data_IF_802070587911
#
_entry.id   IF_802070587911
#
_cell.length_a   1.000
_cell.length_b   1.000
_cell.length_c   1.000
_cell.angle_alpha   90.00
_cell.angle_beta   90.00
_cell.angle_gamma   90.00
#
_symmetry.space_group_name_H-M   'P 1'
#
loop_
_entity.id
_entity.type
_entity.pdbx_description
1 polymer ?
#
# COMPACT_ATOMS: atom_id res chain seq x y z
N UNK A 1 2.50 17.85 11.14
CA UNK A 1 3.00 19.19 10.63
C UNK A 1 4.04 18.06 10.01
N UNK A 2 4.39 18.15 8.89
CA UNK A 2 5.82 17.26 7.71
C UNK A 2 7.05 17.39 8.98
N UNK A 3 7.73 16.67 8.95
CA UNK A 3 8.91 16.33 9.55
C UNK A 3 9.91 16.86 8.34
N UNK A 4 10.94 17.53 9.13
CA UNK A 4 12.36 17.53 8.04
C UNK A 4 12.99 16.52 8.37
N UNK A 5 13.23 16.10 6.93
CA UNK A 5 14.84 14.74 6.95
C UNK A 5 16.14 15.58 7.35
N UNK A 6 16.65 15.22 7.95
CA UNK A 6 18.19 15.90 7.72
C UNK A 6 19.24 15.42 6.32
N UNK A 7 20.46 15.78 6.23
CA UNK A 7 21.16 15.48 5.12
C UNK A 7 21.25 13.79 5.29
N UNK A 8 21.71 12.74 6.57
CA UNK A 8 21.97 11.78 6.65
C UNK A 8 20.82 11.29 6.56
N UNK A 9 19.70 11.20 7.08
CA UNK A 9 18.52 10.36 6.57
C UNK A 9 17.72 10.95 5.08
N UNK A 10 17.73 11.77 4.87
CA UNK A 10 17.97 11.85 3.04
C UNK A 10 18.73 10.72 2.39
N UNK A 11 19.64 10.49 2.91
CA UNK A 11 21.13 9.82 2.14
C UNK A 11 20.65 8.46 2.40
N UNK A 12 20.25 8.21 3.49
CA UNK A 12 19.65 6.55 3.86
C UNK A 12 18.70 6.25 3.08
N UNK A 13 17.81 7.05 2.70
CA UNK A 13 16.29 6.88 2.55
C UNK A 13 16.65 6.84 0.61
N UNK A 14 17.53 7.82 0.12
CA UNK A 14 17.62 7.53 -0.98
C UNK A 14 18.43 6.20 -1.24
N UNK A 15 19.57 5.63 -0.47
CA UNK A 15 20.11 4.61 -0.54
C UNK A 15 19.24 3.07 -0.93
N UNK A 16 18.65 3.56 0.45
CA UNK A 16 17.11 2.27 0.82
C UNK A 16 16.17 2.74 -0.72
N UNK A 17 15.69 3.41 -1.25
CA UNK A 17 14.82 3.35 -2.39
C UNK A 17 15.77 2.61 -3.46
N UNK A 18 17.34 2.86 -3.96
CA UNK A 18 18.07 1.68 -4.73
C UNK A 18 18.10 1.12 -4.66
N UNK A 19 18.12 0.13 -3.10
CA UNK A 19 18.14 -0.89 -2.60
C UNK A 19 17.97 -1.13 -0.96
N UNK A 20 16.80 -1.50 -1.29
CA UNK A 20 15.28 -1.88 0.13
C UNK A 20 16.27 -3.12 0.84
N UNK A 21 17.15 -3.96 0.53
CA UNK A 21 18.32 -4.52 0.47
C UNK A 21 19.23 -4.67 1.59
N UNK A 22 20.04 -3.29 1.11
CA UNK A 22 20.71 -2.80 1.97
C UNK A 22 21.39 -2.80 3.09
N UNK A 23 22.44 -3.97 3.81
CA UNK A 23 22.58 -3.83 5.34
C UNK A 23 22.78 -2.64 5.82
N UNK A 24 22.48 -2.22 7.26
CA UNK A 24 23.70 -0.91 7.95
C UNK A 24 24.88 -0.92 7.76
N UNK A 25 25.72 -1.77 7.47
CA UNK A 25 26.95 -1.63 7.30
C UNK A 25 27.78 -1.56 6.32
N UNK A 26 26.62 -1.81 4.53
CA UNK A 26 26.82 -1.32 3.78
C UNK A 26 26.82 0.05 3.67
N UNK A 27 25.24 0.43 3.74
CA UNK A 27 25.12 1.66 3.86
C UNK A 27 25.94 2.42 5.05
N UNK A 28 26.53 2.74 5.85
CA UNK A 28 27.92 3.03 6.72
C UNK A 28 29.05 3.13 5.69
N UNK A 29 29.41 2.51 5.14
CA UNK A 29 30.49 2.47 3.80
C UNK A 29 30.09 3.69 3.01
N UNK A 30 29.29 3.23 2.24
CA UNK A 30 28.61 4.56 1.16
C UNK A 30 28.16 5.31 1.69
N UNK A 31 27.57 5.51 2.93
CA UNK A 31 27.73 7.12 3.75
C UNK A 31 28.96 7.69 4.20
N UNK A 32 30.03 7.27 4.87
CA UNK A 32 30.76 7.57 5.26
C UNK A 32 30.57 7.59 6.77
N UNK A 33 29.87 6.82 7.71
CA UNK A 33 29.11 6.98 8.62
C UNK A 33 29.01 5.49 9.26
N UNK A 34 29.00 5.34 10.79
CA UNK A 34 29.09 4.04 11.43
C UNK A 34 27.73 2.94 11.30
N UNK A 35 28.01 1.70 11.68
CA UNK A 35 26.44 0.95 10.91
C UNK A 35 25.82 1.47 12.16
N UNK A 36 26.20 1.59 13.68
CA UNK A 36 25.33 2.03 14.64
C UNK A 36 24.72 3.24 14.17
N UNK A 37 25.25 4.48 13.71
CA UNK A 37 24.62 5.15 13.47
C UNK A 37 23.96 5.08 12.39
N UNK A 38 23.74 4.25 11.29
CA UNK A 38 22.88 4.06 10.34
C UNK A 38 21.87 3.01 10.81
N UNK A 39 21.82 1.99 12.01
CA UNK A 39 20.58 1.80 12.68
C UNK A 39 19.37 2.54 13.26
N UNK A 40 20.66 2.99 14.28
CA UNK A 40 19.71 4.23 15.31
C UNK A 40 18.62 5.44 14.33
N UNK A 41 19.27 5.77 13.23
CA UNK A 41 18.61 6.63 12.05
C UNK A 41 17.33 5.94 11.37
N UNK A 42 17.74 4.44 10.79
CA UNK A 42 17.11 4.03 10.22
C UNK A 42 15.43 3.35 11.13
N UNK A 43 15.83 2.76 12.27
CA UNK A 43 14.84 2.42 13.19
C UNK A 43 14.16 4.30 13.63
N UNK A 44 14.61 5.15 13.68
CA UNK A 44 14.12 6.14 14.13
C UNK A 44 13.40 6.50 13.15
N UNK A 45 13.38 6.70 11.94
CA UNK A 45 12.69 7.05 10.42
C UNK A 45 11.43 5.92 10.54
N UNK A 46 11.63 4.53 11.04
CA UNK A 46 10.67 3.25 10.61
C UNK A 46 9.61 3.96 12.05
N UNK A 47 10.25 4.27 12.98
CA UNK A 47 9.16 4.22 14.28
C UNK A 47 8.34 5.64 14.24
N UNK A 48 8.88 6.29 13.47
CA UNK A 48 8.19 7.72 12.80
C UNK A 48 7.46 7.67 12.03
N UNK A 49 7.68 6.70 11.47
CA UNK A 49 6.28 6.12 9.84
C UNK A 49 7.17 7.29 8.70
N UNK A 50 7.86 7.47 9.21
CA UNK A 50 8.89 8.57 7.35
C UNK A 50 9.21 6.95 6.65
N UNK A 51 9.98 6.20 7.05
CA UNK A 51 10.11 5.42 5.97
C UNK A 51 9.38 3.70 6.05
N UNK A 52 9.33 2.94 5.06
CA UNK A 52 8.81 1.97 5.63
C UNK A 52 9.90 1.07 4.44
N UNK A 53 10.16 -0.32 4.80
CA UNK A 53 10.85 -0.80 4.22
C UNK A 53 10.49 -2.32 3.98
N UNK A 54 9.90 -2.85 2.37
CA UNK A 54 8.86 -3.86 2.29
C UNK A 54 9.55 -4.75 1.07
N UNK A 55 9.28 -5.73 0.97
CA UNK A 55 8.96 -6.30 -0.49
C UNK A 55 7.97 -5.69 -1.34
N UNK A 56 8.14 -5.31 -2.52
CA UNK A 56 6.99 -4.80 -3.68
C UNK A 56 7.08 -5.95 -4.49
N UNK A 57 5.67 -6.09 -5.28
CA UNK A 57 5.23 -6.98 -6.60
C UNK A 57 4.44 -6.32 -7.12
N UNK A 58 4.86 -6.98 -8.35
CA UNK A 58 4.03 -6.52 -9.80
C UNK A 58 2.68 -7.08 -9.90
N UNK A 59 1.83 -6.06 -9.55
CA UNK A 59 0.15 -7.67 -9.44
C UNK A 59 -0.11 -7.75 -10.99
N UNK A 60 0.45 -7.78 -12.11
CA UNK A 60 0.31 -7.87 -13.13
C UNK A 60 1.32 -8.96 -13.54
N UNK A 61 2.23 -9.00 -12.85
CA UNK A 61 2.96 -10.58 -13.37
C UNK A 61 3.14 -11.90 -12.52
N UNK A 62 1.77 -11.31 -11.50
CA UNK A 62 1.15 -12.48 -10.84
C UNK A 62 -0.27 -13.05 -10.97
N UNK A 63 0.08 -14.32 -11.39
CA UNK A 63 -1.54 -14.42 -11.12
C UNK A 63 -2.47 -15.18 -10.21
N UNK A 64 -3.80 -14.44 -10.30
CA UNK A 64 -4.77 -14.25 -9.24
C UNK A 64 -4.93 -13.21 -8.52
N UNK A 65 -3.85 -12.13 -9.37
CA UNK A 65 -4.34 -11.02 -8.39
C UNK A 65 -4.88 -9.93 -9.74
N UNK A 66 -6.05 -9.06 -9.17
CA UNK A 66 -6.66 -8.27 -10.24
C UNK A 66 -6.77 -6.65 -9.37
N UNK A 67 -6.28 -6.13 -10.24
CA UNK A 67 -6.49 -4.86 -9.53
C UNK A 67 -7.26 -3.90 -9.98
N UNK A 68 -8.35 -2.99 -9.43
CA UNK A 68 -9.70 -2.07 -9.97
C UNK A 68 -9.13 -0.27 -9.02
N UNK A 69 -9.14 0.37 -9.88
CA UNK A 69 -9.75 1.55 -9.56
C UNK A 69 -11.05 1.67 -8.61
N UNK A 70 -11.22 2.49 -7.50
CA UNK A 70 -12.91 2.75 -7.43
C UNK A 70 -12.91 4.66 -6.59
N UNK A 71 -13.87 5.19 -7.72
CA UNK A 71 -13.85 6.98 -7.34
C UNK A 71 -15.14 6.51 -6.18
N UNK A 72 -15.20 6.98 -5.21
CA UNK A 72 -16.47 7.21 -3.93
C UNK A 72 -16.68 8.84 -3.58
N UNK A 73 -18.19 8.80 -4.11
CA UNK A 73 -18.52 10.12 -3.63
C UNK A 73 -19.32 10.05 -2.31
N UNK A 74 -18.98 10.84 -1.61
CA UNK A 74 -19.99 10.84 -0.08
C UNK A 74 -21.24 11.49 -0.34
N UNK A 75 -21.95 11.17 0.78
CA UNK A 75 -23.24 11.94 1.16
C UNK A 75 -22.98 13.13 1.53
N UNK A 76 -21.90 13.33 2.20
CA UNK A 76 -21.31 14.56 3.49
C UNK A 76 -19.90 14.64 3.13
N UNK A 77 -19.16 15.80 2.80
CA UNK A 77 -17.81 16.20 2.92
C UNK A 77 -17.27 16.31 4.79
N UNK A 78 -18.48 16.54 5.54
CA UNK A 78 -18.11 16.69 7.21
C UNK A 78 -17.10 16.17 7.86
N UNK A 79 -16.96 14.17 7.04
CA UNK A 79 -16.35 13.61 7.58
C UNK A 79 -15.36 13.01 6.54
N UNK A 80 -14.34 13.94 5.50
CA UNK A 80 -14.03 13.18 4.81
C UNK A 80 -12.53 12.42 4.87
N UNK A 81 -12.01 13.04 6.41
CA UNK A 81 -10.61 12.51 7.00
C UNK A 81 -10.72 11.30 7.17
N UNK A 82 -12.33 11.22 8.10
CA UNK A 82 -12.90 10.19 9.15
C UNK A 82 -13.21 8.82 7.70
N UNK A 83 -13.60 9.49 6.82
CA UNK A 83 -14.18 8.35 5.92
C UNK A 83 -12.73 7.81 5.01
N UNK A 84 -11.78 8.68 4.92
CA UNK A 84 -10.54 7.98 3.98
C UNK A 84 -9.71 7.22 4.63
N UNK A 85 -9.79 7.43 6.41
CA UNK A 85 -9.67 6.28 7.56
C UNK A 85 -10.25 5.34 7.66
N UNK A 86 -11.56 5.03 7.55
CA UNK A 86 -12.07 4.30 7.43
C UNK A 86 -12.06 3.37 6.01
N UNK A 87 -12.08 3.39 5.00
CA UNK A 87 -11.62 3.25 4.22
C UNK A 87 -10.35 2.19 3.78
N UNK A 88 -9.19 3.43 4.15
CA UNK A 88 -7.75 3.12 3.66
C UNK A 88 -7.66 1.48 4.60
N UNK A 89 -8.37 1.55 6.01
CA UNK A 89 -8.20 0.31 6.60
C UNK A 89 -8.71 -0.83 6.30
N UNK A 90 -9.44 -0.44 4.64
CA UNK A 90 -10.17 -2.24 4.49
C UNK A 90 -9.39 -3.13 3.72
N UNK A 91 -9.55 -4.64 4.01
CA UNK A 91 -8.06 -5.33 3.73
C UNK A 91 -7.94 -5.45 2.32
N UNK A 92 -8.39 -5.15 1.41
CA UNK A 92 -8.18 -5.01 -0.14
C UNK A 92 -7.46 -3.44 -0.65
N UNK A 93 -7.61 -2.68 0.48
CA UNK A 93 -7.12 -1.31 -0.09
C UNK A 93 -5.33 -1.24 -0.49
N UNK A 94 -5.15 -0.68 -1.20
CA UNK A 94 -3.61 -0.54 -1.31
C UNK A 94 -3.34 1.05 -1.11
N UNK A 95 -3.99 1.64 -1.47
CA UNK A 95 -4.14 3.29 -1.17
C UNK A 95 -5.55 4.00 -0.82
N UNK A 96 -5.60 5.19 -0.28
CA UNK A 96 -6.74 5.98 -0.45
C UNK A 96 -6.20 7.40 -0.78
N UNK A 97 -7.04 8.30 -1.54
CA UNK A 97 -6.75 9.48 -1.38
C UNK A 97 -8.11 10.41 -1.82
N UNK A 98 -8.03 11.33 -0.81
CA UNK A 98 -9.19 12.57 -1.38
C UNK A 98 -8.30 13.30 -2.27
N UNK A 99 -9.26 13.93 -3.46
CA UNK A 99 -8.98 14.22 -4.36
C UNK A 99 -9.94 15.06 -5.39
N UNK A 100 -9.07 16.09 -5.64
CA UNK A 100 -10.13 16.88 -6.94
C UNK A 100 -10.91 16.46 -7.97
N UNK A 101 -12.04 16.62 -8.04
CA UNK A 101 -12.63 15.99 -9.27
C UNK A 101 -13.89 15.15 -9.15
N UNK A 102 -14.62 14.78 -9.56
CA UNK A 102 -15.89 14.38 -9.68
C UNK A 102 -16.03 13.12 -8.76
N UNK A 103 -15.12 13.03 -7.93
CA UNK A 103 -15.42 11.90 -6.65
C UNK A 103 -14.57 13.00 -5.29
N UNK A 104 -14.83 12.44 -4.52
CA UNK A 104 -14.62 12.90 -3.29
C UNK A 104 -13.06 11.54 -2.72
N UNK A 105 -12.96 10.63 -2.79
CA UNK A 105 -12.19 10.06 -2.58
C UNK A 105 -12.03 8.48 -3.99
N UNK A 106 -10.58 8.81 -4.10
CA UNK A 106 -10.12 7.80 -5.31
C UNK A 106 -9.48 6.85 -4.28
N UNK A 107 -9.27 5.06 -4.71
CA UNK A 107 -8.88 4.21 -3.45
C UNK A 107 -8.59 3.31 -4.70
N UNK A 108 -7.24 3.04 -4.70
CA UNK A 108 -7.22 1.25 -5.27
C UNK A 108 -6.89 0.82 -4.16
N UNK A 109 -7.73 -0.94 -5.18
CA UNK A 109 -8.13 -2.34 -4.21
C UNK A 109 -6.91 -3.38 -5.24
N UNK A 110 -6.65 -4.44 -4.39
CA UNK A 110 -6.15 -5.60 -5.26
C UNK A 110 -7.04 -6.57 -4.67
N UNK A 111 -7.70 -7.75 -5.28
CA UNK A 111 -8.16 -8.45 -5.16
C UNK A 111 -7.64 -9.75 -5.42
N UNK A 112 -7.55 -11.28 -5.09
CA UNK A 112 -7.43 -12.47 -5.02
C UNK A 112 -8.42 -12.96 -6.18
N UNK A 113 -9.62 -13.16 -6.28
CA UNK A 113 -10.37 -13.78 -6.65
C UNK A 113 -11.59 -12.71 -8.14
N UNK A 114 -10.96 -12.48 -8.62
CA UNK A 114 -11.08 -12.00 -10.04
C UNK A 114 -12.19 -10.68 -9.81
N UNK A 115 -13.33 -10.95 -10.43
CA UNK A 115 -14.63 -9.57 -10.83
C UNK A 115 -15.34 -10.00 -9.38
N UNK A 116 -15.64 -11.19 -8.70
CA UNK A 116 -16.40 -11.49 -7.39
C UNK A 116 -15.76 -10.82 -6.36
N UNK A 117 -14.40 -10.71 -6.58
CA UNK A 117 -13.92 -10.18 -4.74
C UNK A 117 -13.88 -8.82 -5.51
N UNK A 118 -14.14 -8.07 -6.72
CA UNK A 118 -14.76 -6.34 -6.66
C UNK A 118 -16.14 -6.29 -5.93
N UNK A 119 -17.06 -7.27 -6.52
CA UNK A 119 -18.48 -7.23 -6.32
C UNK A 119 -18.53 -7.44 -4.28
N UNK A 120 -17.87 -8.27 -3.92
CA UNK A 120 -17.62 -8.16 -2.35
C UNK A 120 -17.03 -6.89 -1.77
N UNK A 121 -15.94 -6.60 -2.50
CA UNK A 121 -15.44 -4.82 -1.90
C UNK A 121 -16.61 -4.26 -1.60
N UNK A 122 -17.12 -4.11 -3.04
CA UNK A 122 -18.40 -2.93 -2.86
C UNK A 122 -19.74 -2.93 -2.41
N UNK A 123 -19.78 -4.68 -2.45
CA UNK A 123 -21.02 -4.59 -1.89
C UNK A 123 -20.99 -4.79 -0.05
N UNK A 124 -20.14 -5.83 0.25
CA UNK A 124 -19.68 -5.87 1.65
C UNK A 124 -18.79 -4.98 2.02
N UNK A 125 -17.52 -4.57 1.72
CA UNK A 125 -16.69 -3.63 2.18
C UNK A 125 -16.75 -2.26 2.53
N UNK A 126 -16.79 -1.36 1.39
CA UNK A 126 -17.53 -0.49 1.28
C UNK A 126 -18.72 -0.01 1.59
N UNK A 127 -19.87 -0.52 1.21
CA UNK A 127 -21.33 -0.53 1.51
C UNK A 127 -20.95 -0.34 3.52
N UNK A 128 -20.29 -1.18 4.24
CA UNK A 128 -20.14 -1.18 5.56
C UNK A 128 -19.48 0.15 6.34
N UNK A 129 -18.72 0.67 5.51
CA UNK A 129 -18.19 2.19 5.96
C UNK A 129 -19.19 2.71 5.93
N UNK A 130 -20.48 3.13 5.00
CA UNK A 130 -21.36 3.75 5.09
C UNK A 130 -21.19 5.32 4.85
N UNK A 131 -22.32 5.77 4.27
CA UNK A 131 -22.13 7.47 4.21
C UNK A 131 -21.52 7.61 2.87
N UNK A 132 -21.49 6.55 1.68
CA UNK A 132 -21.13 6.48 0.32
C UNK A 132 -22.44 7.20 -0.21
N UNK A 133 -22.46 8.12 -1.34
CA UNK A 133 -23.48 8.11 -2.23
C UNK A 133 -23.66 7.61 -3.22
N UNK A 134 -22.42 7.06 -4.16
CA UNK A 134 -22.06 6.37 -5.02
C UNK A 134 -20.71 6.26 -5.28
N UNK A 135 -20.70 5.05 -5.81
CA UNK A 135 -18.89 4.30 -6.20
C UNK A 135 -19.11 4.34 -8.11
N UNK A 136 -18.15 4.63 -8.33
CA UNK A 136 -17.59 3.79 -9.71
C UNK A 136 -16.36 2.88 -10.12
N UNK A 137 -16.03 2.20 -10.43
CA UNK A 137 -15.54 1.11 -10.55
C UNK A 137 -14.56 1.15 -12.08
N UNK A 138 -12.90 0.91 -11.55
CA UNK A 138 -12.38 0.43 -13.37
C UNK A 138 -11.49 -0.72 -12.90
N UNK A 139 -11.37 -1.61 -13.53
CA UNK A 139 -10.79 -2.61 -13.56
C UNK A 139 -9.49 -2.39 -14.28
N UNK A 140 -8.19 -2.27 -13.98
CA UNK A 140 -7.26 -1.96 -14.59
C UNK A 140 -6.77 -3.09 -15.21
N UNK A 141 -6.93 -3.04 -16.74
CA UNK A 141 -6.45 -3.46 -17.85
C UNK A 141 -4.57 -4.51 -17.94
N UNK A 142 -3.86 -3.13 -17.50
CA UNK A 142 -2.76 -3.09 -18.01
C UNK A 142 -1.67 -2.02 -16.92
N UNK A 143 -0.95 -2.15 -16.70
CA UNK A 143 -0.14 -1.34 -16.42
C UNK A 143 1.22 -1.30 -16.44
N UNK A 144 2.03 -0.30 -16.25
CA UNK A 144 3.79 -0.41 -16.42
C UNK A 144 3.83 0.58 -14.88
N UNK A 145 5.03 -0.19 -14.36
CA UNK A 145 5.58 0.57 -13.58
C UNK A 145 5.43 0.32 -11.64
N UNK A 146 4.41 -0.94 -11.90
CA UNK A 146 3.15 -1.00 -11.25
C UNK A 146 3.92 -1.53 -9.70
N UNK A 147 4.54 -1.55 -8.95
CA UNK A 147 5.65 -2.19 -7.84
C UNK A 147 4.40 -1.35 -6.45
N UNK A 148 3.91 -2.51 -5.93
CA UNK A 148 2.68 -2.43 -4.75
C UNK A 148 3.71 -3.36 -3.42
N UNK A 149 3.50 -3.05 -2.58
CA UNK A 149 3.40 -3.33 -0.95
C UNK A 149 1.81 -4.07 -1.16
N UNK A 150 2.00 -6.01 -0.79
CA UNK A 150 0.69 -6.58 -1.06
C UNK A 150 -0.24 -6.09 -0.09
N UNK A 151 -1.54 -5.94 -0.52
CA UNK A 151 -2.38 -5.48 0.49
C UNK A 151 -2.88 -6.50 1.56
N UNK A 152 -3.74 -6.39 2.96
CA UNK A 152 -3.59 -7.47 3.80
C UNK A 152 -4.46 -7.90 3.60
N UNK A 153 -5.27 -8.34 2.76
CA UNK A 153 -6.41 -8.73 1.97
C UNK A 153 -5.99 -9.84 0.72
N UNK A 154 -4.95 -9.24 0.14
CA UNK A 154 -4.17 -10.27 -0.70
C UNK A 154 -3.31 -11.30 0.03
N UNK A 155 -3.21 -10.88 1.10
CA UNK A 155 -1.76 -12.00 1.57
C UNK A 155 -2.42 -13.56 1.49
N UNK A 156 -4.21 -13.50 1.64
CA UNK A 156 -4.30 -14.88 1.94
C UNK A 156 -3.98 -15.60 0.57
N UNK A 157 -3.73 -14.88 -0.89
CA UNK A 157 -2.90 -16.07 -1.78
C UNK A 157 -1.67 -16.83 -1.25
N UNK A 158 -0.94 -16.33 -0.49
CA UNK A 158 0.15 -17.01 0.25
C UNK A 158 -0.39 -18.43 1.07
N UNK A 159 -1.62 -18.30 1.29
CA UNK A 159 -2.07 -19.10 2.26
C UNK A 159 -2.44 -20.59 1.70
N UNK A 160 -3.24 -20.97 0.02
CA UNK A 160 -3.64 -21.76 -0.87
C UNK A 160 -2.54 -22.39 -1.41
N UNK A 161 -1.37 -21.53 -1.83
CA UNK A 161 -0.08 -22.52 -2.48
C UNK A 161 0.89 -22.97 -1.59
N UNK A 162 0.46 -23.03 -0.30
CA UNK A 162 1.57 -23.34 0.71
C UNK A 162 0.40 -25.04 1.30
N UNK A 163 -0.67 -25.12 1.14
CA UNK A 163 -1.32 -26.54 1.24
C UNK A 163 -0.81 -27.43 0.29
N UNK A 164 -0.10 -27.47 -0.56
CA UNK A 164 0.60 -28.13 -2.08
C UNK A 164 1.44 -28.67 -1.52
N UNK A 165 2.52 -28.63 -0.93
CA UNK A 165 4.01 -29.02 -0.14
C UNK A 165 4.33 -29.67 0.85
N UNK A 166 3.20 -30.29 1.63
CA UNK A 166 3.44 -31.12 2.99
C UNK A 166 2.91 -32.55 2.72
N UNK A 167 3.24 -33.10 1.37
CA UNK A 167 2.55 -34.56 1.33
C UNK A 167 3.94 -35.43 -0.07
N UNK A 168 5.22 -34.64 0.61
CA UNK A 168 6.32 -35.79 -0.21
C UNK A 168 7.47 -35.80 0.54
#
# INVERSE_FOLDING_TARGET
>A
MKKTLDVADRRIVAALAEDGQAGAGELAERLGVTAPTVRTRMKSLIAQGLLRVAGLVDPFQVNGLTVALVGIKLKSHMQLDKKLSEIAELPNVNWAAVVTGRYDILVEIVITEDISGLYDFLDRDLSGVGGVASSESFVVMKARRKWIPLPRGARTWYAENNSTKSEE
#
